data_IF_840421031834
#
_entry.id   IF_840421031834
#
_cell.length_a   1.000
_cell.length_b   1.000
_cell.length_c   1.000
_cell.angle_alpha   90.00
_cell.angle_beta   90.00
_cell.angle_gamma   90.00
#
_symmetry.space_group_name_H-M   'P 1'
#
loop_
_entity.id
_entity.type
_entity.pdbx_description
1 polymer ?
#
# COMPACT_ATOMS: atom_id res chain seq x y z
N UNK A 1 -38.88 13.24 -12.04
CA UNK A 1 -38.08 12.65 -11.64
C UNK A 1 -36.79 13.39 -11.78
N UNK A 2 -36.48 14.08 -10.57
CA UNK A 2 -34.90 14.80 -10.67
C UNK A 2 -33.47 13.77 -10.44
N UNK A 3 -32.85 13.65 -11.48
CA UNK A 3 -31.77 13.04 -11.60
C UNK A 3 -30.78 13.56 -10.52
N UNK A 4 -30.86 12.94 -9.56
CA UNK A 4 -30.10 13.32 -8.28
C UNK A 4 -28.60 13.23 -8.84
N UNK A 5 -27.27 14.49 -9.01
CA UNK A 5 -26.05 13.98 -9.45
C UNK A 5 -25.60 13.10 -8.94
N UNK A 6 -25.38 12.34 -9.16
CA UNK A 6 -24.53 10.77 -8.38
C UNK A 6 -22.77 11.41 -7.59
N UNK A 7 -22.49 12.31 -7.56
CA UNK A 7 -22.12 12.62 -6.15
C UNK A 7 -22.59 12.78 -4.85
N UNK A 8 -23.50 13.45 -5.17
CA UNK A 8 -24.85 12.98 -3.68
C UNK A 8 -24.57 11.58 -2.94
N UNK A 9 -24.50 10.55 -3.37
CA UNK A 9 -24.82 9.05 -2.99
C UNK A 9 -23.09 9.35 -2.12
N UNK A 10 -21.87 9.74 -2.82
CA UNK A 10 -20.95 9.83 -2.25
C UNK A 10 -20.27 10.45 -1.31
N UNK A 11 -21.20 11.50 -0.86
CA UNK A 11 -20.78 12.87 0.27
C UNK A 11 -22.02 12.19 1.29
N UNK A 12 -22.87 10.98 1.64
CA UNK A 12 -23.08 10.33 2.30
C UNK A 12 -22.43 9.59 3.04
N UNK A 13 -22.50 9.40 4.53
CA UNK A 13 -21.75 8.46 5.51
C UNK A 13 -21.02 6.81 5.06
N UNK A 14 -22.47 6.02 4.09
CA UNK A 14 -21.73 5.16 3.65
C UNK A 14 -21.19 5.71 2.25
N UNK A 15 -20.78 6.20 1.73
CA UNK A 15 -20.66 6.71 0.39
C UNK A 15 -19.24 6.64 0.55
N UNK A 16 -18.87 7.74 1.98
CA UNK A 16 -17.56 8.15 2.10
C UNK A 16 -17.14 6.96 2.91
N UNK A 17 -17.76 6.21 3.61
CA UNK A 17 -17.16 4.52 4.25
C UNK A 17 -16.90 3.25 3.22
N UNK A 18 -17.28 3.29 2.17
CA UNK A 18 -16.81 2.69 1.14
C UNK A 18 -15.31 3.52 0.26
N UNK A 19 -15.26 4.80 -0.09
CA UNK A 19 -14.41 5.33 -0.64
C UNK A 19 -12.72 5.03 0.22
N UNK A 20 -13.28 5.51 1.45
CA UNK A 20 -12.14 4.83 2.84
C UNK A 20 -12.07 4.00 2.54
N UNK A 21 -12.82 2.98 2.58
CA UNK A 21 -12.07 0.98 2.38
C UNK A 21 -11.47 1.11 1.36
N UNK A 22 -11.97 1.22 0.32
CA UNK A 22 -10.94 1.21 -1.04
C UNK A 22 -9.74 2.11 -1.10
N UNK A 23 -9.63 3.03 -0.49
CA UNK A 23 -8.66 4.08 -0.27
C UNK A 23 -7.52 2.88 0.77
N UNK A 24 -8.05 2.53 1.74
CA UNK A 24 -7.17 1.49 2.50
C UNK A 24 -6.86 -0.03 2.04
N UNK A 25 -7.76 -0.61 1.26
CA UNK A 25 -7.02 -1.70 0.55
C UNK A 25 -6.23 -1.28 -0.57
N UNK A 26 -5.59 -0.21 -1.01
CA UNK A 26 -4.74 0.41 -2.06
C UNK A 26 -5.04 0.48 -3.04
N UNK A 27 -6.16 0.59 -2.93
CA UNK A 27 -6.73 1.04 -4.79
C UNK A 27 -6.30 2.45 -5.58
N UNK A 28 -6.15 2.42 -6.38
CA UNK A 28 -5.70 3.74 -7.38
C UNK A 28 -6.63 4.43 -7.65
N UNK A 29 -6.48 5.50 -7.56
CA UNK A 29 -8.14 6.60 -7.72
C UNK A 29 -8.54 6.17 -9.25
N UNK A 30 -7.90 5.20 -9.81
CA UNK A 30 -8.86 4.62 -11.53
C UNK A 30 -9.44 3.69 -10.83
N UNK A 31 -8.67 2.85 -9.92
CA UNK A 31 -10.25 1.86 -9.47
C UNK A 31 -10.94 1.96 -8.92
N UNK A 32 -10.66 2.95 -8.06
CA UNK A 32 -11.85 3.81 -7.24
C UNK A 32 -12.85 4.23 -8.00
N UNK A 33 -12.63 4.88 -9.10
CA UNK A 33 -13.87 5.72 -10.13
C UNK A 33 -14.16 4.51 -10.18
N UNK A 34 -13.34 3.27 -10.95
CA UNK A 34 -14.41 2.18 -11.30
C UNK A 34 -15.72 1.56 -10.79
N UNK A 35 -14.81 1.73 -9.43
CA UNK A 35 -15.73 0.74 -8.64
C UNK A 35 -16.85 1.87 -8.10
N UNK A 36 -16.83 3.05 -8.24
CA UNK A 36 -18.37 4.36 -8.14
C UNK A 36 -18.62 4.37 -8.92
N UNK A 37 -18.54 3.78 -10.46
CA UNK A 37 -19.11 3.91 -11.84
C UNK A 37 -18.88 5.43 -12.06
N UNK A 38 -17.95 5.95 -12.43
CA UNK A 38 -17.49 7.18 -12.93
C UNK A 38 -16.32 7.23 -13.48
N UNK A 39 -15.74 8.18 -14.23
CA UNK A 39 -14.75 8.06 -15.14
C UNK A 39 -13.84 9.19 -13.92
N UNK A 40 -12.66 8.55 -14.28
CA UNK A 40 -11.12 9.09 -13.97
C UNK A 40 -11.30 10.57 -13.61
N UNK A 41 -11.40 11.06 -14.55
CA UNK A 41 -11.73 12.81 -14.78
C UNK A 41 -13.11 13.07 -13.21
N UNK A 42 -13.55 12.52 -13.55
CA UNK A 42 -14.73 12.50 -12.81
C UNK A 42 -14.73 12.84 -10.82
N UNK A 43 -14.12 11.66 -10.89
CA UNK A 43 -13.20 11.45 -9.39
C UNK A 43 -12.33 12.59 -9.16
N UNK A 44 -11.49 13.10 -9.64
CA UNK A 44 -10.48 14.32 -9.71
C UNK A 44 -11.33 15.94 -9.73
N UNK A 45 -12.13 15.82 -10.00
CA UNK A 45 -13.10 16.73 -10.27
C UNK A 45 -13.88 17.15 -8.48
N UNK A 46 -14.54 15.50 -7.98
CA UNK A 46 -15.05 15.16 -6.96
C UNK A 46 -13.85 15.56 -5.79
N UNK A 47 -12.88 15.28 -5.73
CA UNK A 47 -11.38 15.55 -4.79
C UNK A 47 -11.40 17.08 -4.63
N UNK A 48 -11.62 17.82 -5.95
CA UNK A 48 -11.15 19.44 -5.91
C UNK A 48 -12.48 20.34 -5.45
N UNK A 49 -13.50 19.56 -5.87
CA UNK A 49 -14.90 19.98 -5.19
C UNK A 49 -15.27 19.92 -3.52
N UNK A 50 -15.33 18.73 -3.44
CA UNK A 50 -15.55 18.47 -2.08
C UNK A 50 -14.57 17.82 -1.30
N UNK A 51 -14.18 18.43 -0.04
CA UNK A 51 -13.22 17.91 0.82
C UNK A 51 -13.12 16.77 1.40
N UNK A 52 -14.46 16.57 1.49
CA UNK A 52 -14.78 15.43 2.36
C UNK A 52 -14.62 14.26 1.79
N UNK A 53 -14.66 13.83 0.08
CA UNK A 53 -14.24 13.12 -0.52
C UNK A 53 -12.77 12.99 -0.53
N UNK A 54 -12.07 13.55 -0.68
CA UNK A 54 -10.71 14.33 -0.64
C UNK A 54 -9.90 13.61 0.76
N UNK A 55 -10.64 14.50 1.49
CA UNK A 55 -9.98 14.02 3.34
C UNK A 55 -10.00 12.35 3.46
N UNK A 56 -11.20 12.11 3.30
CA UNK A 56 -11.59 10.20 3.27
C UNK A 56 -10.81 9.49 2.48
N UNK A 57 -10.59 10.21 1.26
CA UNK A 57 -9.41 8.97 0.36
C UNK A 57 -8.13 9.30 1.16
N UNK A 58 -6.78 10.54 1.41
CA UNK A 58 -6.26 10.50 1.85
C UNK A 58 -6.23 9.34 3.66
N UNK A 59 -7.02 9.83 4.15
CA UNK A 59 -6.73 9.35 5.82
C UNK A 59 -7.16 7.75 5.51
N UNK A 60 -7.71 6.93 3.96
CA UNK A 60 -7.42 5.77 3.73
C UNK A 60 -6.36 5.13 3.82
N UNK A 61 -5.72 6.27 2.61
CA UNK A 61 -4.40 6.22 1.69
C UNK A 61 -2.95 5.83 3.06
N UNK A 62 -3.44 6.59 4.08
CA UNK A 62 -2.30 7.17 5.45
C UNK A 62 -2.04 5.43 5.83
N UNK A 63 -3.33 4.26 6.32
CA UNK A 63 -3.52 3.31 6.76
C UNK A 63 -2.06 2.52 5.93
N UNK A 64 -2.54 2.05 4.60
CA UNK A 64 -2.03 1.70 3.67
C UNK A 64 -0.33 1.97 3.68
N UNK A 65 -0.04 3.26 3.77
CA UNK A 65 1.18 3.97 3.52
C UNK A 65 2.62 3.52 4.49
N UNK A 66 1.05 3.76 5.61
CA UNK A 66 2.06 3.39 7.02
C UNK A 66 2.29 1.77 7.02
N UNK A 67 1.53 0.68 6.22
CA UNK A 67 1.71 -0.83 6.48
C UNK A 67 3.30 -0.98 5.56
N UNK A 68 3.23 -0.25 4.38
CA UNK A 68 4.36 0.07 3.43
C UNK A 68 5.96 0.52 4.03
N UNK A 69 5.86 1.42 4.87
CA UNK A 69 7.04 2.14 5.79
C UNK A 69 6.96 0.87 6.67
N UNK A 70 6.18 0.06 7.26
CA UNK A 70 6.36 -0.86 8.74
C UNK A 70 7.27 -2.05 7.72
N UNK A 71 6.21 -2.56 6.52
CA UNK A 71 7.34 -3.59 5.85
C UNK A 71 8.92 -3.13 5.38
N UNK A 72 8.66 -2.14 4.56
CA UNK A 72 9.85 -1.43 3.96
C UNK A 72 11.33 -1.15 5.38
N UNK A 73 10.40 -0.72 6.80
CA UNK A 73 11.50 -1.04 8.04
C UNK A 73 11.73 -1.87 8.04
N UNK A 74 10.74 -2.73 8.45
CA UNK A 74 11.45 -4.15 8.74
C UNK A 74 12.09 -4.90 7.38
N UNK A 75 12.29 -4.75 6.60
CA UNK A 75 13.42 -5.03 5.78
C UNK A 75 14.67 -3.93 5.98
N UNK A 76 15.25 -2.85 6.05
CA UNK A 76 15.78 -2.38 6.03
C UNK A 76 16.45 -2.56 7.81
N UNK A 77 16.30 -2.90 8.87
CA UNK A 77 16.44 -3.26 10.22
C UNK A 77 16.84 -4.77 10.40
N UNK A 78 16.39 -5.75 9.09
CA UNK A 78 16.53 -7.10 9.21
C UNK A 78 15.37 -7.35 10.16
N UNK A 79 14.59 -9.11 10.08
CA UNK A 79 14.32 -9.55 10.90
C UNK A 79 14.40 -10.89 11.12
N UNK A 80 13.84 -11.47 11.80
CA UNK A 80 13.99 -12.66 12.34
C UNK A 80 12.42 -13.47 11.81
N UNK A 81 12.17 -14.36 11.12
CA UNK A 81 11.46 -15.87 10.52
C UNK A 81 11.96 -16.68 10.93
N UNK A 82 10.24 -17.71 10.47
CA UNK A 82 9.91 -18.95 11.27
C UNK A 82 9.80 -19.75 10.55
N UNK A 83 10.61 -20.58 10.13
CA UNK A 83 9.55 -21.56 9.02
C UNK A 83 9.57 -22.82 9.59
N UNK A 84 8.00 -23.44 9.01
CA UNK A 84 7.64 -24.78 9.36
C UNK A 84 7.75 -25.89 8.25
N UNK A 85 8.39 -26.67 8.96
CA UNK A 85 8.55 -27.62 8.01
C UNK A 85 7.31 -29.06 7.71
N UNK A 86 6.41 -29.38 7.14
CA UNK A 86 5.92 -30.45 7.13
C UNK A 86 6.28 -31.46 6.25
N UNK A 87 5.58 -32.53 6.55
CA UNK A 87 6.15 -33.80 6.05
C UNK A 87 4.46 -34.90 5.84
N UNK A 88 4.19 -35.64 5.20
CA UNK A 88 2.93 -36.04 5.22
C UNK A 88 3.49 -37.78 5.41
N UNK A 89 2.94 -38.39 6.29
CA UNK A 89 3.42 -39.71 7.00
C UNK A 89 2.26 -40.24 6.86
N UNK A 90 2.59 -41.74 6.36
CA UNK A 90 1.71 -43.12 7.31
C UNK A 90 1.71 -43.03 8.58
N UNK A 91 0.39 -43.35 8.95
CA UNK A 91 -0.15 -43.76 10.10
C UNK A 91 0.58 -45.17 10.71
N UNK A 92 1.14 -45.35 11.48
CA UNK A 92 1.11 -46.37 12.07
C UNK A 92 0.00 -47.57 11.92
N UNK A 93 -0.15 -48.74 11.67
CA UNK A 93 -1.47 -49.70 11.90
C UNK A 93 -2.27 -49.37 12.83
N UNK A 94 -0.92 -49.60 14.03
CA UNK A 94 -1.77 -50.19 15.28
C UNK A 94 -2.32 -48.73 16.05
N UNK A 95 -1.65 -47.42 15.67
CA UNK A 95 -2.60 -46.33 15.61
C UNK A 95 -3.30 -45.82 14.94
N UNK A 96 -3.71 -46.26 13.65
CA UNK A 96 -4.96 -46.26 12.77
C UNK A 96 -5.56 -46.98 13.59
N UNK A 97 -5.50 -48.77 13.64
CA UNK A 97 -7.01 -49.30 14.36
C UNK A 97 -7.26 -48.73 15.47
N UNK A 98 -5.97 -48.29 16.60
CA UNK A 98 -7.00 -47.13 18.04
C UNK A 98 -7.89 -45.98 17.98
N UNK A 99 -7.49 -44.96 16.90
CA UNK A 99 -8.39 -44.22 16.34
C UNK A 99 -8.88 -44.31 15.54
N UNK A 100 -9.63 -45.39 14.73
CA UNK A 100 -10.63 -46.11 13.96
C UNK A 100 -11.54 -46.63 15.27
N UNK A 101 -11.32 -47.32 16.52
CA UNK A 101 -11.93 -47.87 17.11
C UNK A 101 -12.77 -46.97 18.18
N UNK A 102 -11.47 -45.86 18.05
CA UNK A 102 -12.46 -44.50 18.92
C UNK A 102 -13.23 -44.28 18.32
N UNK A 103 -13.31 -43.72 17.18
CA UNK A 103 -14.16 -42.95 15.99
C UNK A 103 -15.56 -43.65 15.92
N UNK A 104 -15.22 -45.17 15.73
CA UNK A 104 -16.02 -46.16 15.99
C UNK A 104 -17.41 -46.03 17.17
N UNK A 105 -16.70 -45.90 18.82
CA UNK A 105 -17.60 -46.11 19.33
C UNK A 105 -18.26 -44.66 19.98
N UNK A 106 -16.91 -43.52 19.55
CA UNK A 106 -17.83 -42.19 19.78
C UNK A 106 -19.44 -42.14 18.22
N UNK A 107 -19.35 -42.68 17.42
CA UNK A 107 -19.94 -42.81 16.58
C UNK A 107 -21.42 -43.46 16.58
N UNK A 108 -21.56 -44.65 17.13
CA UNK A 108 -22.05 -45.91 17.79
C UNK A 108 -23.28 -45.01 18.82
N UNK A 109 -22.43 -44.24 20.22
CA UNK A 109 -22.76 -43.68 21.25
C UNK A 109 -24.09 -42.87 20.93
N UNK A 110 -23.18 -42.57 19.96
CA UNK A 110 -24.13 -40.94 19.10
C UNK A 110 -25.63 -41.39 18.81
N UNK A 111 -25.51 -42.45 17.57
CA UNK A 111 -26.05 -43.17 16.25
C UNK A 111 -26.34 -44.61 16.97
N UNK A 112 -26.92 -44.56 17.80
CA UNK A 112 -27.30 -46.29 18.26
C UNK A 112 -27.83 -46.94 17.03
N UNK A 113 -28.52 -46.08 15.78
CA UNK A 113 -29.60 -47.30 14.83
C UNK A 113 -28.35 -46.73 13.84
N UNK A 114 -27.08 -46.92 14.08
CA UNK A 114 -26.27 -46.37 12.44
C UNK A 114 -26.15 -48.29 11.98
N UNK A 115 -25.89 -47.90 10.84
CA UNK A 115 -25.78 -49.29 10.27
C UNK A 115 -24.52 -49.78 10.24
N UNK A 116 -23.83 -51.27 10.33
CA UNK A 116 -22.36 -51.31 10.41
C UNK A 116 -21.53 -50.56 8.90
N UNK A 117 -22.24 -50.05 7.45
CA UNK A 117 -21.79 -49.52 6.63
C UNK A 117 -21.44 -48.11 6.91
N UNK A 118 -22.94 -47.37 7.54
CA UNK A 118 -22.74 -45.58 8.21
C UNK A 118 -21.55 -45.59 8.86
N UNK A 119 -21.44 -46.71 9.72
CA UNK A 119 -20.05 -46.52 10.93
C UNK A 119 -18.80 -46.84 10.01
N UNK A 120 -19.33 -47.35 9.33
CA UNK A 120 -17.53 -48.08 8.42
C UNK A 120 -17.51 -47.01 7.69
N UNK A 121 -18.17 -46.15 6.63
CA UNK A 121 -18.24 -44.80 6.02
C UNK A 121 -17.63 -43.66 7.10
N UNK A 122 -18.51 -43.39 8.07
CA UNK A 122 -17.94 -42.64 8.92
C UNK A 122 -16.02 -42.80 9.47
N UNK A 123 -15.63 -43.77 9.90
CA UNK A 123 -14.20 -43.82 10.34
C UNK A 123 -13.78 -43.68 9.16
N UNK A 124 -13.94 -43.36 7.98
CA UNK A 124 -13.10 -44.13 6.63
C UNK A 124 -12.56 -42.18 6.47
N UNK A 125 -13.75 -41.72 6.11
CA UNK A 125 -14.20 -40.11 6.22
C UNK A 125 -13.35 -39.39 7.53
N UNK A 126 -13.34 -39.71 8.54
CA UNK A 126 -12.82 -39.08 10.14
C UNK A 126 -11.40 -39.42 10.74
N UNK A 127 -11.14 -40.75 10.15
CA UNK A 127 -9.66 -41.19 10.36
C UNK A 127 -8.98 -41.53 9.19
N UNK A 128 -7.85 -40.58 8.57
CA UNK A 128 -6.90 -40.32 7.51
C UNK A 128 -6.15 -41.98 7.44
N UNK A 129 -5.31 -42.37 6.72
CA UNK A 129 -4.58 -42.72 6.74
C UNK A 129 -3.17 -42.40 6.75
N UNK A 130 -3.03 -41.54 6.73
CA UNK A 130 -1.93 -40.37 6.46
C UNK A 130 -2.15 -39.15 7.47
N UNK A 131 -1.39 -38.30 7.83
CA UNK A 131 -1.27 -37.17 8.64
C UNK A 131 -0.37 -36.33 8.37
N UNK A 132 0.16 -35.19 8.54
CA UNK A 132 0.90 -33.98 8.10
C UNK A 132 1.19 -34.09 9.68
N UNK A 133 2.81 -34.47 9.44
CA UNK A 133 3.42 -34.27 11.18
C UNK A 133 4.27 -33.11 10.50
N UNK A 134 4.55 -31.90 11.91
CA UNK A 134 5.67 -30.83 11.31
C UNK A 134 6.86 -31.47 12.19
N UNK A 135 8.25 -31.29 10.96
CA UNK A 135 9.33 -32.10 11.33
C UNK A 135 10.06 -31.07 12.54
N UNK A 136 10.35 -30.06 11.88
CA UNK A 136 11.40 -29.12 12.68
C UNK A 136 10.41 -27.46 12.40
N UNK A 137 10.77 -26.63 13.59
CA UNK A 137 10.55 -25.64 13.26
C UNK A 137 12.27 -24.51 13.02
N UNK A 138 12.31 -23.86 12.17
CA UNK A 138 13.78 -23.52 12.02
C UNK A 138 13.65 -21.69 12.44
N UNK A 139 14.70 -21.43 12.69
CA UNK A 139 14.50 -20.04 12.82
C UNK A 139 15.70 -19.32 12.22
N UNK A 140 15.09 -18.24 11.65
CA UNK A 140 16.82 -17.90 10.31
C UNK A 140 16.24 -15.96 10.52
N UNK A 141 17.40 -15.49 10.71
CA UNK A 141 17.68 -14.25 10.56
C UNK A 141 17.81 -13.60 9.31
N UNK A 142 16.98 -12.92 8.80
CA UNK A 142 16.70 -12.11 7.59
C UNK A 142 17.86 -10.45 7.76
N UNK A 143 18.80 -10.54 7.27
CA UNK A 143 19.33 -9.70 7.38
C UNK A 143 19.12 -8.00 6.69
N UNK A 144 19.63 -6.71 7.45
CA UNK A 144 18.84 -5.53 6.67
C UNK A 144 19.52 -5.56 5.62
N UNK A 145 18.42 -5.13 4.50
CA UNK A 145 18.57 -4.77 3.03
C UNK A 145 19.07 -3.66 2.67
N UNK A 146 20.55 -3.39 2.03
CA UNK A 146 21.01 -2.14 1.78
C UNK A 146 20.15 -0.99 1.30
N UNK A 147 19.44 -1.26 -0.04
CA UNK A 147 18.39 -0.63 -0.80
C UNK A 147 17.34 0.01 0.11
N UNK A 148 16.72 -0.88 1.10
CA UNK A 148 15.46 -0.66 1.85
C UNK A 148 16.33 0.69 2.82
N UNK A 149 17.51 0.51 3.57
CA UNK A 149 18.01 1.39 4.05
C UNK A 149 18.65 2.45 3.48
N UNK A 150 18.95 2.68 2.25
CA UNK A 150 19.23 3.81 0.67
C UNK A 150 18.16 4.46 0.75
N UNK A 151 16.74 3.71 0.25
CA UNK A 151 15.38 4.13 0.29
C UNK A 151 14.69 4.95 1.25
N UNK A 152 15.08 4.34 2.47
CA UNK A 152 14.16 5.06 4.02
C UNK A 152 15.14 6.54 4.32
N UNK A 153 16.53 6.66 4.61
CA UNK A 153 17.37 7.45 4.54
C UNK A 153 16.98 8.73 3.63
N UNK A 154 17.63 8.29 2.13
CA UNK A 154 16.76 9.47 1.22
C UNK A 154 15.51 10.16 1.48
N UNK A 155 14.52 9.07 1.66
CA UNK A 155 13.32 9.84 2.56
C UNK A 155 12.90 10.54 3.65
N UNK A 156 13.54 10.13 4.71
CA UNK A 156 13.58 10.80 6.09
C UNK A 156 14.41 11.40 6.12
N UNK A 157 15.85 11.86 5.61
CA UNK A 157 17.09 12.69 5.89
C UNK A 157 17.11 13.23 4.17
N UNK A 158 16.52 13.25 3.75
CA UNK A 158 16.75 13.86 2.04
C UNK A 158 17.78 15.13 1.84
N UNK A 159 18.28 15.92 3.04
CA UNK A 159 19.02 17.14 2.71
C UNK A 159 20.52 16.37 2.86
N UNK A 160 21.00 14.98 3.42
CA UNK A 160 22.10 14.54 4.04
C UNK A 160 22.36 13.38 2.93
N UNK A 161 20.96 12.38 2.12
CA UNK A 161 20.91 11.34 1.48
C UNK A 161 20.38 11.48 0.37
N UNK A 162 20.15 12.35 -0.38
CA UNK A 162 19.47 12.70 -1.45
C UNK A 162 20.35 13.12 -2.34
N UNK A 163 21.20 12.62 -3.79
CA UNK A 163 21.83 12.95 -4.89
C UNK A 163 22.14 14.59 -4.76
N UNK A 164 22.98 15.07 -4.60
CA UNK A 164 23.25 16.64 -5.29
C UNK A 164 23.89 16.47 -6.13
N UNK A 165 22.56 17.43 -7.17
CA UNK A 165 22.91 17.90 -8.39
C UNK A 165 23.69 18.77 -8.57
N UNK A 166 24.98 18.88 -8.47
CA UNK A 166 25.68 20.40 -9.10
C UNK A 166 25.47 20.71 -10.49
N UNK A 167 24.74 21.34 -10.74
CA UNK A 167 24.20 22.39 -12.09
C UNK A 167 25.74 23.27 -12.68
N UNK A 168 26.42 22.73 -12.86
CA UNK A 168 27.51 23.93 -13.51
C UNK A 168 26.79 24.23 -14.52
N UNK A 169 26.51 25.50 -14.48
CA UNK A 169 26.28 26.63 -15.47
C UNK A 169 27.77 27.18 -16.19
N UNK A 170 27.99 25.88 -17.35
CA UNK A 170 28.98 26.30 -18.00
C UNK A 170 29.20 26.84 -19.39
N UNK A 171 28.18 27.68 -19.19
CA UNK A 171 27.53 28.35 -20.49
C UNK A 171 28.05 29.71 -20.31
N UNK A 172 29.05 30.74 -21.15
CA UNK A 172 29.18 32.57 -21.42
C UNK A 172 27.97 32.60 -21.35
N UNK A 173 27.37 33.35 -19.78
CA UNK A 173 25.95 34.49 -19.94
C UNK A 173 26.44 35.44 -21.10
N UNK A 174 25.98 35.10 -22.04
CA UNK A 174 25.92 36.37 -23.10
C UNK A 174 24.79 37.51 -22.49
N UNK A 175 24.95 38.10 -21.47
CA UNK A 175 24.51 39.35 -21.12
C UNK A 175 23.88 40.34 -22.06
N UNK A 176 22.45 40.59 -22.14
CA UNK A 176 22.29 41.39 -23.30
C UNK A 176 23.11 42.59 -24.28
N UNK A 177 24.10 42.70 -22.25
CA UNK A 177 24.45 44.29 -22.63
C UNK A 177 26.06 43.93 -22.99
N UNK A 178 26.67 42.72 -23.47
CA UNK A 178 28.14 42.55 -23.56
C UNK A 178 28.37 43.26 -24.93
N UNK A 179 27.34 43.90 -25.44
CA UNK A 179 27.80 44.05 -27.04
C UNK A 179 27.56 45.47 -26.68
N UNK A 180 26.94 46.47 -25.98
CA UNK A 180 26.51 47.39 -26.03
C UNK A 180 27.48 48.91 -25.60
N UNK A 181 27.87 49.22 -26.78
CA UNK A 181 28.67 50.68 -26.21
C UNK A 181 28.21 51.47 -24.98
N UNK A 182 29.32 52.14 -24.68
CA UNK A 182 28.78 52.72 -23.02
C UNK A 182 28.13 53.99 -23.00
N UNK A 183 27.77 54.16 -24.79
CA UNK A 183 27.02 55.41 -24.33
C UNK A 183 25.47 54.96 -24.36
N UNK A 184 25.27 53.66 -25.25
CA UNK A 184 24.03 52.72 -24.88
C UNK A 184 23.38 52.29 -23.70
N UNK A 185 24.71 51.74 -22.67
CA UNK A 185 24.20 51.44 -21.23
C UNK A 185 23.64 52.64 -20.71
N UNK A 186 24.74 53.94 -20.90
CA UNK A 186 24.15 55.23 -20.34
C UNK A 186 22.54 55.63 -20.46
N UNK A 187 21.80 55.53 -22.23
CA UNK A 187 21.13 55.79 -22.58
C UNK A 187 19.94 54.80 -21.69
N UNK A 188 20.25 53.78 -21.58
CA UNK A 188 19.39 52.59 -21.12
C UNK A 188 18.79 52.84 -19.30
N UNK A 189 20.55 53.38 -18.87
CA UNK A 189 19.96 53.72 -17.66
C UNK A 189 19.29 55.39 -16.91
N UNK A 190 19.29 56.39 -18.07
CA UNK A 190 18.84 57.53 -17.76
C UNK A 190 17.47 56.88 -18.47
N UNK A 191 16.74 55.90 -19.14
CA UNK A 191 15.63 55.31 -19.13
C UNK A 191 15.00 55.21 -18.29
N UNK A 192 15.50 54.32 -17.65
CA UNK A 192 15.18 53.43 -16.24
C UNK A 192 14.92 54.51 -14.93
N UNK A 193 15.84 55.49 -15.04
CA UNK A 193 15.27 56.79 -13.79
C UNK A 193 14.46 57.55 -14.07
N UNK A 194 14.44 58.21 -15.50
CA UNK A 194 13.45 58.51 -15.88
C UNK A 194 11.71 58.14 -15.42
N UNK A 195 11.59 56.82 -15.79
CA UNK A 195 10.28 56.57 -15.36
C UNK A 195 10.39 56.32 -13.59
N UNK A 196 11.44 56.08 -13.19
CA UNK A 196 10.91 56.58 -11.55
C UNK A 196 10.17 58.14 -10.94
N UNK A 197 10.36 58.72 -12.22
CA UNK A 197 10.01 60.04 -11.78
C UNK A 197 7.82 59.96 -11.45
N UNK A 198 7.59 58.73 -11.61
CA UNK A 198 6.00 58.58 -11.73
C UNK A 198 5.22 57.59 -10.39
N UNK A 199 6.07 57.03 -9.72
CA UNK A 199 6.44 56.47 -8.60
C UNK A 199 6.35 57.07 -7.23
N UNK A 200 6.05 58.38 -7.12
CA UNK A 200 5.62 58.69 -5.42
C UNK A 200 4.35 58.54 -4.96
N UNK A 201 4.98 57.92 -3.64
CA UNK A 201 3.35 57.65 -3.00
C UNK A 201 2.00 58.31 -2.45
N UNK A 202 1.06 57.92 -3.28
CA UNK A 202 0.29 58.99 -2.13
C UNK A 202 0.10 58.37 -1.39
#
# INVERSE_FOLDING_TARGET
MSKLAKYTKWLTKEGLLKLEGWARDGLTDDQIARNAGINRTTLYAWKKKYSDISDTLKKGKEVVDRQVENALFKRATGYVTTDHQYKVVDLDDNVLWARRNKAKNEFKLSHPEATDDDIKEYVYEHVPTRERIELYQNEHTVPPDSTAVIFWLKNRKPNEWRDKREIGLSGRVDSSFDNLGTDELIKHLEKLEGDKDGLEPK
#
